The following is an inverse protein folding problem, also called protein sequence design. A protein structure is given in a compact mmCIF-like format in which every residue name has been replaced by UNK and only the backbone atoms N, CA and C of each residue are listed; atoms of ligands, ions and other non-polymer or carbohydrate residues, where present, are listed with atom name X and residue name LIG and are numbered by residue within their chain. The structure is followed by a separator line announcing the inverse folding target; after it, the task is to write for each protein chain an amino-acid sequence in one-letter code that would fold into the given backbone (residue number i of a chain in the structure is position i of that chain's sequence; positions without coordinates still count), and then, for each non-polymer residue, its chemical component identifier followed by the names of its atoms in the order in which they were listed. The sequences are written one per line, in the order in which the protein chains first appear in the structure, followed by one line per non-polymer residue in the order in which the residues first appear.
data_IF_781892419928
#
_entry.id   IF_781892419928
#
_cell.length_a   1.000
_cell.length_b   1.000
_cell.length_c   1.000
_cell.angle_alpha   90.00
_cell.angle_beta   90.00
_cell.angle_gamma   90.00
#
_symmetry.space_group_name_H-M   'P 1'
#
loop_
_entity.id
_entity.type
_entity.pdbx_description
1 polymer ?
#
# COMPACT_ATOMS: atom_id res chain seq x y z
N UNK A 1 13.62 46.81 -36.73
CA UNK A 1 12.77 46.11 -37.39
C UNK A 1 13.20 44.56 -36.87
N UNK A 2 13.01 44.00 -35.67
CA UNK A 2 13.13 42.81 -35.29
C UNK A 2 11.90 42.32 -34.54
N UNK A 3 10.90 42.98 -34.40
CA UNK A 3 9.20 43.13 -33.99
C UNK A 3 8.60 42.10 -35.04
N UNK A 4 9.28 42.05 -35.69
CA UNK A 4 8.36 41.67 -37.02
C UNK A 4 8.85 39.60 -37.38
N UNK A 5 9.64 39.30 -36.06
CA UNK A 5 10.15 37.88 -36.70
C UNK A 5 10.41 37.60 -35.53
N UNK A 6 9.62 36.73 -34.81
CA UNK A 6 9.55 36.51 -34.01
C UNK A 6 10.78 34.95 -33.10
N UNK A 7 11.10 34.21 -34.38
CA UNK A 7 12.03 33.76 -34.21
C UNK A 7 13.52 34.38 -34.22
N UNK A 8 14.05 35.59 -35.11
CA UNK A 8 14.86 36.06 -35.13
C UNK A 8 15.02 36.86 -33.41
N UNK A 9 14.18 37.15 -32.61
CA UNK A 9 13.75 37.80 -31.73
C UNK A 9 13.94 36.76 -30.26
N UNK A 10 13.87 35.45 -30.61
CA UNK A 10 14.15 34.04 -29.65
C UNK A 10 15.79 33.97 -29.83
N UNK A 11 16.39 34.14 -31.14
CA UNK A 11 17.58 34.04 -31.27
C UNK A 11 18.27 35.39 -30.66
N UNK A 12 18.28 36.18 -30.28
CA UNK A 12 19.03 37.78 -29.84
C UNK A 12 19.03 37.31 -28.33
N UNK A 13 17.53 36.76 -27.93
CA UNK A 13 17.04 36.67 -26.57
C UNK A 13 18.09 35.51 -25.63
N UNK A 14 18.08 34.28 -26.96
CA UNK A 14 19.05 33.44 -26.57
C UNK A 14 20.78 33.78 -26.39
N UNK A 15 21.14 34.51 -27.23
CA UNK A 15 22.52 34.63 -27.50
C UNK A 15 22.70 35.86 -26.56
N UNK A 16 21.84 36.66 -25.91
CA UNK A 16 22.17 37.22 -24.49
C UNK A 16 22.14 36.96 -23.60
N UNK A 17 21.60 36.15 -23.36
CA UNK A 17 21.28 35.24 -21.71
C UNK A 17 22.02 34.17 -21.97
N UNK A 18 22.61 33.51 -22.75
CA UNK A 18 23.66 32.36 -23.16
C UNK A 18 25.10 32.39 -22.27
N UNK A 19 25.69 34.06 -21.93
CA UNK A 19 26.90 34.09 -20.79
C UNK A 19 26.60 33.56 -19.45
N UNK A 20 24.99 34.00 -19.30
CA UNK A 20 24.48 33.71 -17.65
C UNK A 20 24.26 32.19 -17.55
N UNK A 21 24.18 31.26 -18.51
CA UNK A 21 23.28 29.79 -18.56
C UNK A 21 24.94 28.77 -19.15
N UNK A 22 24.86 28.63 -18.08
CA UNK A 22 26.11 27.25 -17.53
C UNK A 22 25.51 25.94 -18.04
N UNK A 23 25.08 25.76 -19.28
CA UNK A 23 24.98 24.02 -19.35
C UNK A 23 25.81 23.22 -19.12
N UNK A 24 26.78 23.06 -18.76
CA UNK A 24 27.71 22.45 -18.51
C UNK A 24 27.66 21.90 -16.81
N UNK A 25 27.20 22.42 -16.19
CA UNK A 25 27.35 22.92 -14.52
C UNK A 25 27.01 21.74 -14.19
N UNK A 26 25.80 21.05 -14.55
CA UNK A 26 25.06 19.80 -14.26
C UNK A 26 25.58 18.52 -14.58
N UNK A 27 26.68 18.51 -15.49
CA UNK A 27 27.31 17.20 -16.09
C UNK A 27 28.83 17.38 -14.65
N UNK A 28 29.21 18.49 -14.63
CA UNK A 28 30.12 18.68 -13.97
C UNK A 28 30.16 18.15 -12.79
N UNK A 29 28.87 18.92 -11.79
CA UNK A 29 28.30 18.25 -10.47
C UNK A 29 28.01 17.07 -10.50
N UNK A 30 27.70 16.39 -11.37
CA UNK A 30 27.66 14.85 -11.56
C UNK A 30 28.52 13.95 -11.26
N UNK A 31 29.42 14.40 -12.20
CA UNK A 31 31.34 14.01 -12.33
C UNK A 31 31.62 14.09 -10.84
N UNK A 32 31.63 15.24 -10.56
CA UNK A 32 32.19 15.58 -9.04
C UNK A 32 31.90 14.62 -7.81
N UNK A 33 30.41 14.59 -8.08
CA UNK A 33 29.42 13.69 -7.26
C UNK A 33 30.22 12.29 -7.20
N UNK A 34 30.22 11.64 -8.42
CA UNK A 34 30.93 10.28 -8.74
C UNK A 34 32.24 10.16 -8.39
N UNK A 35 33.01 10.54 -8.32
CA UNK A 35 34.66 11.04 -8.03
C UNK A 35 34.35 11.03 -6.47
N UNK A 36 33.51 12.07 -5.70
CA UNK A 36 33.28 12.19 -4.27
C UNK A 36 33.05 10.73 -3.69
N UNK A 37 32.20 10.00 -4.23
CA UNK A 37 30.95 8.74 -3.80
C UNK A 37 32.64 7.62 -4.14
N UNK A 38 32.99 7.79 -5.21
CA UNK A 38 34.43 6.91 -5.08
C UNK A 38 35.24 6.62 -4.12
N UNK A 39 35.58 8.26 -3.97
CA UNK A 39 36.72 8.38 -3.14
C UNK A 39 36.28 7.67 -1.62
N UNK A 40 35.20 8.44 -1.45
CA UNK A 40 34.74 8.20 -0.03
C UNK A 40 34.33 6.27 -0.05
N UNK A 41 33.95 5.68 -0.69
CA UNK A 41 33.39 4.39 -0.85
C UNK A 41 35.22 3.92 -0.54
N UNK A 42 35.91 3.82 -1.23
CA UNK A 42 37.41 3.28 -1.27
C UNK A 42 38.09 3.77 -0.10
N UNK A 43 37.76 4.64 0.86
CA UNK A 43 38.06 5.11 2.44
C UNK A 43 37.65 4.59 3.51
N UNK A 44 36.36 4.61 2.63
CA UNK A 44 35.46 3.31 3.74
C UNK A 44 35.81 1.91 3.73
N UNK A 45 36.19 1.00 2.57
CA UNK A 45 36.79 0.10 2.43
C UNK A 45 37.89 -0.24 2.97
N UNK A 46 38.95 0.70 2.89
CA UNK A 46 40.26 0.75 3.54
C UNK A 46 40.18 0.97 5.31
N UNK A 47 39.10 1.41 5.66
CA UNK A 47 38.99 2.00 7.30
C UNK A 47 38.38 0.13 7.78
N UNK A 48 37.25 0.17 7.08
CA UNK A 48 36.37 -1.31 7.82
C UNK A 48 37.50 -2.41 7.55
N UNK A 49 37.74 -3.25 8.49
CA UNK A 49 38.23 -3.87 9.19
C UNK A 49 36.94 -5.21 8.51
N UNK A 50 37.17 -5.97 7.50
CA UNK A 50 36.38 -6.71 6.66
C UNK A 50 36.62 -8.01 8.15
N UNK A 51 37.35 -8.25 8.34
CA UNK A 51 37.41 -9.23 9.35
C UNK A 51 36.09 -9.33 10.63
N UNK A 52 36.37 -7.72 11.22
CA UNK A 52 35.32 -7.59 11.69
C UNK A 52 34.28 -7.06 11.60
N UNK A 53 33.79 -6.87 10.00
CA UNK A 53 32.78 -6.47 9.62
C UNK A 53 31.87 -8.23 9.18
N UNK A 54 32.31 -9.07 9.11
CA UNK A 54 32.19 -10.34 9.42
C UNK A 54 32.10 -11.11 10.15
N UNK A 55 32.35 -10.72 11.54
CA UNK A 55 32.70 -11.19 13.05
C UNK A 55 31.19 -10.73 13.24
N UNK A 56 30.47 -9.36 13.09
CA UNK A 56 29.32 -8.36 13.42
C UNK A 56 28.35 -9.63 12.62
N UNK A 57 28.55 -9.50 11.35
CA UNK A 57 27.19 -10.51 10.64
C UNK A 57 26.99 -11.66 11.01
N UNK A 58 28.41 -12.47 11.45
CA UNK A 58 28.26 -13.79 12.19
C UNK A 58 27.42 -13.45 13.36
N UNK A 59 27.95 -12.74 14.60
CA UNK A 59 27.53 -12.84 15.64
C UNK A 59 25.72 -12.54 15.46
N UNK A 60 25.33 -11.13 14.74
CA UNK A 60 24.37 -11.28 14.33
C UNK A 60 23.25 -11.94 13.89
N UNK A 61 23.54 -12.87 13.44
CA UNK A 61 23.46 -13.87 12.81
C UNK A 61 22.70 -15.43 13.59
N UNK A 62 23.41 -15.56 14.54
CA UNK A 62 23.65 -16.33 15.66
C UNK A 62 22.60 -15.59 16.49
N UNK A 63 22.88 -14.14 17.14
CA UNK A 63 21.27 -13.69 17.64
C UNK A 63 20.07 -13.68 17.12
N UNK A 64 19.86 -13.34 15.64
CA UNK A 64 18.73 -13.60 15.15
C UNK A 64 18.17 -15.04 14.99
N UNK A 65 18.91 -16.15 15.29
CA UNK A 65 18.39 -17.48 15.08
C UNK A 65 18.40 -17.99 16.49
N UNK A 66 18.59 -17.51 18.03
CA UNK A 66 18.42 -17.41 19.20
C UNK A 66 17.02 -16.58 19.36
N UNK A 67 16.35 -15.12 18.63
CA UNK A 67 15.43 -14.98 18.57
C UNK A 67 14.38 -15.59 17.81
N UNK A 68 14.09 -16.20 16.96
CA UNK A 68 13.33 -17.12 16.49
C UNK A 68 13.05 -18.16 17.26
N UNK A 69 13.69 -19.12 17.88
CA UNK A 69 13.80 -20.11 18.70
C UNK A 69 13.04 -19.66 19.86
N UNK A 70 13.15 -18.56 20.09
CA UNK A 70 12.35 -18.01 21.39
C UNK A 70 11.03 -17.55 21.18
N UNK A 71 10.51 -16.66 19.86
CA UNK A 71 9.33 -16.69 19.39
C UNK A 71 8.83 -17.81 19.10
N UNK A 72 9.41 -18.86 18.92
CA UNK A 72 8.73 -20.52 18.18
C UNK A 72 8.10 -21.06 19.82
N UNK A 73 9.05 -20.72 20.59
CA UNK A 73 9.08 -21.31 22.33
C UNK A 73 7.45 -20.72 22.39
N UNK A 74 7.98 -19.61 22.69
CA UNK A 74 6.48 -18.67 23.36
C UNK A 74 5.16 -18.97 22.47
N UNK A 75 5.34 -19.26 21.14
CA UNK A 75 3.98 -19.70 20.22
C UNK A 75 3.66 -21.32 20.49
N UNK A 76 4.77 -22.14 21.26
CA UNK A 76 4.17 -23.36 21.24
C UNK A 76 3.56 -23.16 22.66
N UNK A 77 3.78 -22.49 23.58
CA UNK A 77 3.40 -21.80 25.06
C UNK A 77 2.39 -21.61 25.38
N UNK A 78 1.79 -20.70 24.06
CA UNK A 78 0.35 -20.09 23.91
C UNK A 78 -0.43 -20.74 22.87
N UNK A 79 0.04 -22.16 21.94
CA UNK A 79 -0.71 -23.11 21.63
C UNK A 79 -1.77 -23.34 22.58
N UNK A 80 -2.44 -23.13 22.96
CA UNK A 80 -3.90 -23.21 23.30
C UNK A 80 -4.64 -24.41 22.66
N UNK A 81 -4.88 -25.70 22.49
CA UNK A 81 -5.58 -26.51 22.02
C UNK A 81 -6.82 -26.06 22.49
N UNK A 82 -7.69 -25.22 20.98
CA UNK A 82 -9.09 -25.06 21.15
C UNK A 82 -9.73 -26.57 21.51
N UNK A 83 -9.37 -27.34 21.15
CA UNK A 83 -10.15 -28.43 20.91
C UNK A 83 -10.27 -29.39 22.05
N UNK A 84 -9.76 -28.82 23.08
CA UNK A 84 -9.62 -29.74 24.60
C UNK A 84 -10.76 -28.69 25.44
N UNK A 85 -10.67 -27.03 25.36
CA UNK A 85 -11.61 -26.38 25.79
C UNK A 85 -13.18 -26.72 25.05
N UNK A 86 -13.73 -27.48 26.21
CA UNK A 86 -14.98 -27.53 25.85
C UNK A 86 -15.78 -26.03 25.87
N UNK A 87 -15.57 -25.77 24.26
CA UNK A 87 -16.11 -24.47 24.46
C UNK A 87 -17.99 -24.43 24.51
N UNK A 88 -18.73 -23.62 24.91
CA UNK A 88 -20.17 -23.87 24.91
C UNK A 88 -20.46 -23.76 23.48
N UNK A 89 -21.41 -24.36 23.22
CA UNK A 89 -22.14 -24.52 21.63
C UNK A 89 -22.71 -23.10 21.84
N UNK A 90 -22.60 -22.54 20.69
CA UNK A 90 -22.80 -21.19 20.21
C UNK A 90 -24.47 -21.47 19.85
N UNK A 91 -25.32 -21.27 20.51
CA UNK A 91 -26.85 -21.32 20.29
C UNK A 91 -27.00 -19.85 19.32
N UNK A 92 -27.40 -19.80 18.25
CA UNK A 92 -27.30 -18.94 16.91
C UNK A 92 -29.04 -18.57 17.36
N UNK A 93 -29.38 -17.83 17.66
CA UNK A 93 -31.18 -17.43 17.93
C UNK A 93 -31.72 -16.85 16.36
N UNK A 94 -32.79 -17.36 16.34
CA UNK A 94 -33.59 -17.47 15.11
C UNK A 94 -33.81 -16.32 15.18
N UNK A 95 -34.53 -15.81 13.51
CA UNK A 95 -34.82 -14.30 13.64
C UNK A 95 -36.11 -13.70 14.34
N UNK A 96 -36.13 -13.01 15.25
CA UNK A 96 -37.53 -12.61 15.86
C UNK A 96 -38.57 -11.49 14.88
N UNK A 97 -39.40 -12.03 13.65
CA UNK A 97 -40.08 -11.51 13.00
C UNK A 97 -41.51 -10.75 13.79
N UNK A 98 -41.29 -9.54 14.15
CA UNK A 98 -42.73 -9.03 15.20
C UNK A 98 -43.47 -8.48 14.33
N UNK A 99 -44.68 -9.87 13.18
CA UNK A 99 -45.81 -9.11 13.03
C UNK A 99 -46.27 -10.76 12.25
N UNK A 100 -47.62 -11.50 12.73
CA UNK A 100 -48.30 -11.99 11.93
C UNK A 100 -48.16 -12.62 11.36
N UNK A 101 -47.74 -13.56 10.62
CA UNK A 101 -47.47 -14.51 9.29
C UNK A 101 -47.80 -14.92 8.62
N UNK A 102 -49.34 -13.93 8.62
CA UNK A 102 -50.25 -14.48 8.05
C UNK A 102 -50.81 -13.43 6.76
N UNK A 103 -50.28 -12.13 6.56
CA UNK A 103 -50.42 -11.03 5.85
C UNK A 103 -50.31 -11.69 4.40
N UNK A 104 -51.08 -11.73 3.43
CA UNK A 104 -51.01 -12.51 1.64
C UNK A 104 -49.90 -11.44 1.05
N UNK A 105 -49.00 -12.72 0.96
CA UNK A 105 -48.04 -11.92 0.35
C UNK A 105 -48.50 -10.17 -1.07
N UNK A 106 -47.86 -9.34 -1.36
CA UNK A 106 -48.08 -8.14 -1.86
C UNK A 106 -47.86 -8.67 -3.16
N UNK A 107 -46.97 -9.67 -3.59
CA UNK A 107 -47.15 -9.84 -4.70
C UNK A 107 -46.75 -11.85 -4.69
N UNK A 108 -47.09 -11.84 -5.99
CA UNK A 108 -46.62 -13.15 -5.96
C UNK A 108 -46.58 -13.83 -7.64
N UNK A 109 -45.14 -14.75 -7.62
CA UNK A 109 -45.15 -15.20 -9.14
C UNK A 109 -45.28 -15.54 -10.19
N UNK A 110 -46.88 -15.71 -9.26
CA UNK A 110 -47.99 -16.99 -10.02
C UNK A 110 -49.66 -16.21 -10.38
N UNK A 111 -49.15 -14.90 -10.13
CA UNK A 111 -50.28 -13.91 -10.15
C UNK A 111 -49.74 -13.25 -11.33
N UNK A 112 -50.94 -13.04 -12.74
CA UNK A 112 -50.69 -11.93 -13.75
C UNK A 112 -50.42 -10.79 -13.49
N UNK A 113 -49.73 -9.74 -14.58
CA UNK A 113 -49.32 -8.57 -14.28
C UNK A 113 -50.36 -7.64 -13.97
N UNK A 114 -51.26 -7.95 -14.50
CA UNK A 114 -52.72 -7.23 -14.24
C UNK A 114 -53.46 -7.26 -12.28
N UNK A 115 -53.09 -8.65 -11.76
CA UNK A 115 -53.17 -8.96 -10.62
C UNK A 115 -52.39 -8.34 -9.67
N UNK A 116 -50.79 -8.26 -10.22
CA UNK A 116 -50.04 -7.52 -9.13
C UNK A 116 -50.44 -6.09 -9.25
N UNK A 117 -50.66 -5.42 -10.57
CA UNK A 117 -50.80 -3.73 -10.61
C UNK A 117 -51.86 -3.19 -10.04
N UNK A 118 -52.99 -4.57 -9.70
CA UNK A 118 -54.39 -4.02 -8.76
C UNK A 118 -54.22 -4.27 -7.51
N UNK A 119 -53.77 -5.17 -7.11
CA UNK A 119 -53.17 -5.43 -5.75
C UNK A 119 -52.22 -4.16 -5.03
N UNK A 120 -51.73 -3.71 -6.12
CA UNK A 120 -50.86 -2.89 -5.63
C UNK A 120 -51.11 -1.43 -5.68
N UNK A 121 -52.01 -1.46 -6.38
CA UNK A 121 -53.12 -0.14 -6.62
C UNK A 121 -54.10 -0.04 -5.15
N UNK A 122 -54.27 -1.23 -4.46
CA UNK A 122 -54.98 -1.36 -3.31
C UNK A 122 -55.16 -1.20 -2.16
N UNK A 123 -53.25 -1.58 -1.90
CA UNK A 123 -52.52 -1.58 -0.66
C UNK A 123 -51.63 -0.09 -0.36
N UNK A 124 -51.97 0.80 -1.68
CA UNK A 124 -51.34 2.10 -1.50
C UNK A 124 -52.24 3.14 -1.39
N UNK A 125 -53.24 3.19 -1.89
CA UNK A 125 -54.57 3.79 -1.46
C UNK A 125 -54.90 3.52 0.21
N UNK A 126 -54.37 4.51 1.13
CA UNK A 126 -54.02 4.95 2.26
C UNK A 126 -53.53 6.43 2.20
#
# INVERSE_FOLDING_TARGET
LAALRPELLDQIVRQAISPYFDTSLERRVREARNEWLEEAQAWLEEQLDQVELDRIRTEAGVKLEQLRDEIDAINDALHIDIGAIGLPEIVVPRPELNGSGNGSPLIDSDWSWVEQTTRLKESKSY
#
